data_IF_578619806326
#
_entry.id   IF_578619806326
#
_cell.length_a   1.000
_cell.length_b   1.000
_cell.length_c   1.000
_cell.angle_alpha   90.00
_cell.angle_beta   90.00
_cell.angle_gamma   90.00
#
_symmetry.space_group_name_H-M   'P 1'
#
loop_
_entity.id
_entity.type
_entity.pdbx_description
1 polymer ?
#
# COMPACT_ATOMS: atom_id res chain seq x y z
N UNK A 1 -15.50 -5.76 8.79
CA UNK A 1 -15.27 -6.29 8.71
C UNK A 1 -14.31 -8.06 7.31
N UNK A 2 -14.57 -8.85 7.98
CA UNK A 2 -14.59 -10.03 7.36
C UNK A 2 -13.80 -10.11 5.68
N UNK A 3 -12.61 -9.47 5.93
CA UNK A 3 -11.57 -9.29 5.12
C UNK A 3 -11.67 -8.10 4.08
N UNK A 4 -12.93 -7.25 4.26
CA UNK A 4 -12.88 -6.18 3.08
C UNK A 4 -11.56 -5.10 3.86
N UNK A 5 -10.93 -5.18 2.77
CA UNK A 5 -9.70 -4.29 2.33
C UNK A 5 -10.03 -2.68 3.08
N UNK A 6 -11.54 -2.16 2.68
CA UNK A 6 -11.70 -0.51 3.17
C UNK A 6 -11.64 -1.03 3.95
N UNK A 7 -12.18 -1.50 5.28
CA UNK A 7 -12.39 -1.45 6.31
C UNK A 7 -11.01 -1.34 7.36
N UNK A 8 -10.02 -1.58 6.44
CA UNK A 8 -8.50 -0.49 7.02
C UNK A 8 -8.24 0.77 7.27
N UNK A 9 -9.03 1.64 6.37
CA UNK A 9 -9.80 3.16 6.95
C UNK A 9 -10.30 3.46 8.12
N UNK A 10 -9.83 4.23 8.61
CA UNK A 10 -10.22 4.28 10.29
C UNK A 10 -11.72 4.18 10.60
N UNK A 11 -12.44 5.64 9.48
CA UNK A 11 -13.77 5.28 9.50
C UNK A 11 -14.63 4.48 9.01
N UNK A 12 -14.47 3.92 8.35
CA UNK A 12 -14.57 2.80 7.66
C UNK A 12 -14.79 1.46 8.66
N UNK A 13 -13.91 1.44 9.44
CA UNK A 13 -13.62 0.74 10.67
C UNK A 13 -14.25 0.77 11.86
N UNK A 14 -14.53 2.05 12.52
CA UNK A 14 -15.44 2.42 13.07
C UNK A 14 -16.66 2.25 12.94
N UNK A 15 -17.34 2.34 11.47
CA UNK A 15 -18.41 1.90 10.64
C UNK A 15 -18.77 0.61 11.12
N UNK A 16 -18.07 -0.55 10.68
CA UNK A 16 -18.13 -1.62 10.59
C UNK A 16 -18.25 -2.18 12.32
N UNK A 17 -17.46 -1.73 13.11
CA UNK A 17 -17.58 -2.12 15.16
C UNK A 17 -19.11 -1.78 15.01
N UNK A 18 -19.40 -0.66 14.54
CA UNK A 18 -20.77 -0.20 15.26
C UNK A 18 -21.70 -1.08 14.45
N UNK A 19 -21.92 -1.90 13.57
CA UNK A 19 -22.70 -2.58 13.02
C UNK A 19 -22.91 -1.79 11.64
N UNK A 20 -22.53 -0.95 11.38
CA UNK A 20 -23.22 -0.32 10.30
C UNK A 20 -21.98 -0.80 8.55
N UNK A 21 -22.64 -0.17 7.70
CA UNK A 21 -22.00 -0.70 6.37
C UNK A 21 -20.42 0.17 6.13
N UNK A 22 -19.23 -0.84 5.93
CA UNK A 22 -17.75 -0.15 5.73
C UNK A 22 -18.07 0.94 5.03
N UNK A 23 -18.16 1.95 5.35
CA UNK A 23 -17.96 3.05 4.04
C UNK A 23 -17.00 4.56 4.85
N UNK A 24 -16.10 5.10 4.24
CA UNK A 24 -15.63 6.18 4.57
C UNK A 24 -16.50 6.87 5.07
N UNK A 25 -16.34 7.56 5.91
CA UNK A 25 -16.47 9.49 6.78
C UNK A 25 -16.23 10.82 6.27
N UNK A 26 -16.50 11.51 6.18
CA UNK A 26 -16.11 12.67 5.86
C UNK A 26 -15.60 13.41 6.70
N UNK A 27 -14.25 13.93 7.03
CA UNK A 27 -13.59 14.69 7.97
C UNK A 27 -13.43 16.16 7.60
N UNK A 28 -13.48 17.22 8.36
CA UNK A 28 -13.75 16.69 9.99
C UNK A 28 -15.73 16.07 10.22
N UNK A 29 -15.42 15.75 11.36
CA UNK A 29 -14.65 15.48 12.46
C UNK A 29 -14.23 14.36 12.10
N UNK A 30 -12.85 14.71 12.99
CA UNK A 30 -11.94 13.36 13.24
C UNK A 30 -12.08 12.44 14.30
N UNK A 31 -11.83 11.04 14.22
CA UNK A 31 -12.33 10.27 15.15
C UNK A 31 -11.72 10.61 16.58
N UNK A 32 -10.58 11.26 16.62
CA UNK A 32 -10.31 11.74 18.34
C UNK A 32 -11.09 12.39 18.75
N UNK A 33 -12.08 12.92 18.04
CA UNK A 33 -13.28 14.16 18.40
C UNK A 33 -14.45 13.10 18.29
N UNK A 34 -14.86 13.08 17.33
CA UNK A 34 -15.77 11.84 17.19
C UNK A 34 -15.74 11.02 16.63
N UNK A 35 -14.94 10.08 17.16
CA UNK A 35 -15.05 8.67 16.27
C UNK A 35 -16.57 7.75 16.98
N UNK A 36 -15.95 6.44 17.22
CA UNK A 36 -16.51 5.28 17.69
C UNK A 36 -17.76 5.65 18.50
N UNK A 37 -19.24 5.32 18.69
CA UNK A 37 -20.48 5.54 19.49
C UNK A 37 -20.57 7.34 19.65
N UNK A 38 -19.84 8.10 18.49
CA UNK A 38 -19.80 9.31 18.97
C UNK A 38 -18.58 10.03 20.32
N UNK A 39 -17.69 9.20 20.42
CA UNK A 39 -16.78 8.96 21.21
C UNK A 39 -15.63 9.32 21.19
N UNK A 40 -14.69 10.21 21.61
CA UNK A 40 -13.63 10.73 20.92
C UNK A 40 -12.74 9.12 21.04
N UNK A 41 -12.00 8.71 20.03
CA UNK A 41 -11.35 7.38 19.51
C UNK A 41 -10.48 7.67 18.95
N UNK A 42 -9.25 6.90 19.49
CA UNK A 42 -8.08 6.81 19.12
C UNK A 42 -7.71 5.81 18.23
N UNK A 43 -7.13 5.71 16.55
CA UNK A 43 -6.81 4.59 15.82
C UNK A 43 -5.51 4.67 15.71
N UNK A 44 -4.78 3.38 15.89
CA UNK A 44 -3.46 2.94 15.47
C UNK A 44 -3.39 1.67 15.17
N UNK A 45 -2.22 1.56 13.98
CA UNK A 45 -2.15 0.81 13.47
C UNK A 45 -1.02 -0.55 14.40
N UNK A 46 -1.52 -1.72 13.90
CA UNK A 46 -0.75 -2.92 14.73
C UNK A 46 0.40 -3.11 14.77
N UNK A 47 0.92 -2.44 13.85
CA UNK A 47 3.03 -2.72 13.97
C UNK A 47 3.18 -1.56 15.11
N UNK A 48 2.47 -0.58 15.36
CA UNK A 48 3.37 0.49 16.15
C UNK A 48 2.20 0.03 17.33
N UNK A 49 1.42 -0.42 17.57
CA UNK A 49 1.24 -1.12 18.92
C UNK A 49 2.17 -2.18 19.49
N UNK A 50 2.50 -2.84 18.83
CA UNK A 50 3.47 -4.03 18.89
C UNK A 50 4.64 -3.60 19.21
N UNK A 51 5.40 -2.25 18.88
CA UNK A 51 6.47 -1.67 18.71
C UNK A 51 6.41 -1.03 20.33
N UNK A 52 5.30 -0.60 21.08
CA UNK A 52 5.47 -0.12 22.01
C UNK A 52 5.62 -1.10 23.49
N UNK A 53 5.12 -2.17 22.99
CA UNK A 53 5.70 -3.91 24.02
C UNK A 53 6.90 -3.52 23.59
N UNK A 54 7.89 -3.58 22.77
CA UNK A 54 9.86 -3.77 22.65
C UNK A 54 9.85 -1.91 23.04
N UNK A 55 9.36 -0.90 23.38
CA UNK A 55 10.09 0.48 23.54
C UNK A 55 9.88 -0.09 25.20
N UNK A 56 8.61 -0.61 25.71
CA UNK A 56 8.74 -0.49 27.01
C UNK A 56 9.98 -1.35 27.51
N UNK A 57 10.22 -2.79 27.02
CA UNK A 57 11.00 -3.69 27.34
C UNK A 57 12.72 -3.36 27.12
N UNK A 58 12.77 -3.02 26.16
CA UNK A 58 14.31 -2.29 25.52
C UNK A 58 14.28 -0.70 26.35
N UNK A 59 13.41 0.09 26.56
CA UNK A 59 13.96 1.55 27.11
C UNK A 59 13.87 2.54 25.97
N UNK A 60 13.66 3.53 25.83
CA UNK A 60 13.47 4.60 24.96
C UNK A 60 14.77 4.62 24.16
N UNK A 61 15.55 4.61 24.79
CA UNK A 61 17.03 5.53 24.34
C UNK A 61 17.36 4.17 23.66
N UNK A 62 17.42 2.72 24.05
CA UNK A 62 18.14 1.95 23.14
C UNK A 62 17.08 1.39 22.01
N UNK A 63 15.77 2.02 22.32
CA UNK A 63 14.79 1.61 20.75
C UNK A 63 15.07 2.69 19.87
N UNK A 64 15.75 4.13 19.70
CA UNK A 64 16.24 5.21 19.32
C UNK A 64 17.20 4.76 18.55
N UNK A 65 18.12 3.96 18.72
CA UNK A 65 19.42 3.06 18.42
C UNK A 65 19.00 2.41 17.01
N UNK A 66 17.60 2.17 16.94
CA UNK A 66 17.16 1.01 15.60
C UNK A 66 16.38 1.64 14.88
N UNK A 67 17.05 1.62 13.64
CA UNK A 67 16.63 2.34 12.42
C UNK A 67 17.33 3.29 11.99
N UNK A 68 16.86 4.45 11.35
CA UNK A 68 17.58 5.65 10.28
C UNK A 68 16.51 7.13 10.38
N UNK A 69 17.01 7.90 10.79
CA UNK A 69 16.65 9.14 10.66
C UNK A 69 15.13 9.80 11.57
N UNK A 70 13.96 9.67 11.10
CA UNK A 70 12.82 9.50 11.78
C UNK A 70 11.84 8.43 11.68
N UNK A 71 12.75 7.43 11.13
CA UNK A 71 11.77 6.09 10.87
C UNK A 71 12.54 5.21 11.69
N UNK A 72 12.26 5.12 13.36
CA UNK A 72 12.38 3.95 14.14
C UNK A 72 12.48 2.59 14.08
N UNK A 73 12.87 2.40 14.40
CA UNK A 73 12.45 0.54 14.99
C UNK A 73 12.72 -0.59 13.91
N UNK A 74 12.12 -1.70 13.69
CA UNK A 74 12.04 -2.62 12.71
C UNK A 74 10.21 -2.34 12.09
N UNK A 75 10.95 -3.11 10.81
CA UNK A 75 9.64 -3.19 9.82
C UNK A 75 9.39 -4.97 9.43
N UNK A 76 7.98 -5.44 9.67
CA UNK A 76 7.90 -6.75 8.52
C UNK A 76 8.13 -6.16 7.44
N UNK A 77 8.80 -6.71 6.73
CA UNK A 77 8.65 -7.45 5.23
C UNK A 77 7.92 -8.61 5.16
N UNK A 78 7.58 -8.97 3.59
CA UNK A 78 7.22 -9.70 3.06
C UNK A 78 7.42 -10.22 1.58
N UNK A 79 8.63 -11.13 1.34
CA UNK A 79 9.06 -11.70 0.19
C UNK A 79 8.48 -12.32 -0.45
N UNK A 80 7.81 -12.29 -1.33
CA UNK A 80 6.91 -13.02 -2.43
C UNK A 80 6.98 -14.23 -2.99
N UNK A 81 6.70 -15.29 -3.77
CA UNK A 81 7.50 -16.56 -4.50
C UNK A 81 8.60 -16.20 -5.56
N UNK A 82 9.23 -15.11 -6.09
CA UNK A 82 10.09 -14.81 -7.24
C UNK A 82 11.40 -14.47 -6.68
N UNK A 83 11.41 -14.57 -5.10
CA UNK A 83 12.67 -14.62 -3.94
C UNK A 83 13.41 -15.83 -4.43
N UNK A 84 14.71 -16.58 -3.85
CA UNK A 84 14.94 -17.72 -3.66
C UNK A 84 14.65 -17.72 -2.48
N UNK A 85 14.55 -17.04 -1.51
CA UNK A 85 14.18 -17.24 0.06
C UNK A 85 12.76 -16.28 0.47
N UNK A 86 11.60 -17.21 -0.20
CA UNK A 86 10.59 -16.29 0.32
C UNK A 86 10.37 -16.18 1.34
N UNK A 87 9.40 -15.21 1.62
CA UNK A 87 8.97 -15.55 3.27
C UNK A 87 8.55 -13.67 4.01
N UNK A 88 8.96 -14.37 5.80
CA UNK A 88 8.43 -12.73 6.48
C UNK A 88 9.11 -12.82 7.06
N UNK A 89 10.04 -11.34 7.19
CA UNK A 89 11.00 -11.24 8.13
C UNK A 89 11.26 -10.06 8.75
N UNK A 90 11.83 -9.62 9.50
CA UNK A 90 11.83 -8.62 11.02
C UNK A 90 13.13 -8.04 10.20
N UNK A 91 13.19 -6.13 9.94
CA UNK A 91 14.19 -5.61 9.72
C UNK A 91 14.60 -4.24 10.21
N UNK A 92 15.75 -4.32 10.49
CA UNK A 92 15.58 -2.58 11.21
C UNK A 92 15.24 -1.28 9.81
N UNK A 93 14.36 -0.65 10.05
CA UNK A 93 14.26 0.62 8.80
C UNK A 93 15.53 1.50 9.01
N UNK A 94 15.71 1.31 7.56
CA UNK A 94 17.17 2.46 7.17
C UNK A 94 18.01 0.73 6.74
N UNK A 95 17.41 0.09 6.66
CA UNK A 95 18.09 -1.20 5.59
C UNK A 95 17.97 -1.23 4.33
N UNK A 96 19.01 -0.70 3.54
CA UNK A 96 19.54 -1.09 2.17
C UNK A 96 18.66 -2.07 1.33
N UNK A 97 17.62 -1.50 0.49
CA UNK A 97 16.71 -2.51 -0.24
C UNK A 97 17.81 -3.73 -1.23
N UNK A 98 18.82 -2.90 -1.45
CA UNK A 98 19.99 -4.21 -2.31
C UNK A 98 20.15 -5.13 -1.15
N UNK A 99 20.65 -5.30 0.23
CA UNK A 99 20.58 -5.94 0.89
C UNK A 99 19.24 -7.29 1.50
N UNK A 100 18.43 -6.25 1.46
CA UNK A 100 16.68 -7.15 1.49
C UNK A 100 16.90 -8.11 0.56
N UNK A 101 17.00 -7.45 -0.83
CA UNK A 101 16.83 -8.56 -1.80
C UNK A 101 17.91 -9.42 -1.95
N UNK A 102 18.92 -9.15 -1.99
CA UNK A 102 20.46 -9.88 -2.37
C UNK A 102 20.87 -10.95 -1.16
N UNK A 103 20.74 -9.88 0.08
CA UNK A 103 21.15 -11.12 1.35
C UNK A 103 20.08 -12.06 1.71
N UNK A 104 18.90 -11.05 1.95
CA UNK A 104 17.87 -12.24 2.51
C UNK A 104 16.81 -12.96 1.97
N UNK A 105 16.65 -12.26 0.59
CA UNK A 105 15.98 -12.58 -0.37
C UNK A 105 16.52 -13.74 -0.99
N UNK A 106 17.87 -13.65 -0.96
CA UNK A 106 18.67 -14.55 -1.96
C UNK A 106 18.73 -13.91 -3.30
N UNK A 107 18.33 -13.11 -4.11
CA UNK A 107 18.35 -13.07 -5.35
C UNK A 107 16.81 -12.77 -6.03
N UNK A 108 16.39 -12.96 -7.31
CA UNK A 108 15.49 -13.91 -7.80
C UNK A 108 15.58 -14.54 -8.32
N UNK A 109 14.24 -15.28 -8.35
CA UNK A 109 14.31 -16.83 -9.12
C UNK A 109 14.16 -16.63 -10.78
N UNK A 110 13.51 -15.30 -11.58
CA UNK A 110 13.00 -14.78 -12.16
C UNK A 110 14.23 -13.36 -12.90
N UNK A 111 13.54 -13.37 -14.05
CA UNK A 111 14.02 -11.89 -14.60
C UNK A 111 13.06 -10.42 -14.19
N UNK A 112 13.09 -9.70 -12.94
CA UNK A 112 12.24 -9.12 -12.40
C UNK A 112 12.77 -7.46 -12.81
N UNK A 113 11.56 -7.00 -13.53
CA UNK A 113 11.54 -5.40 -14.34
C UNK A 113 11.40 -4.69 -12.83
N UNK A 114 10.14 -4.74 -11.90
CA UNK A 114 10.11 -3.78 -10.88
C UNK A 114 9.55 -4.80 -9.76
N UNK A 115 9.05 -3.93 -8.58
CA UNK A 115 8.19 -4.33 -7.44
C UNK A 115 7.13 -3.73 -6.91
N UNK A 116 6.07 -3.84 -6.77
CA UNK A 116 5.18 -3.31 -5.86
C UNK A 116 5.35 -3.27 -4.72
N UNK A 117 5.78 -2.36 -3.96
CA UNK A 117 6.10 -2.12 -2.30
C UNK A 117 4.53 -1.50 -1.81
N UNK A 118 4.25 -2.93 -0.64
CA UNK A 118 3.67 -1.79 0.21
C UNK A 118 2.31 -2.19 -0.27
N UNK A 119 1.63 -2.75 -0.68
CA UNK A 119 0.51 -3.57 -0.74
C UNK A 119 -0.44 -2.48 -2.51
N UNK A 120 -1.84 -2.91 -2.67
CA UNK A 120 -2.08 -2.25 -4.21
C UNK A 120 -2.08 -0.75 -3.94
N UNK A 121 -2.15 -0.14 -3.06
CA UNK A 121 -1.58 1.26 -2.50
C UNK A 121 -0.43 2.33 -2.76
N UNK A 122 0.48 0.73 -2.67
CA UNK A 122 2.19 1.24 -3.06
C UNK A 122 2.28 1.70 -3.52
N UNK A 123 3.41 2.28 -4.15
CA UNK A 123 4.31 2.39 -5.44
C UNK A 123 4.92 0.84 -6.32
N UNK A 124 5.11 1.20 -7.60
CA UNK A 124 5.37 0.00 -8.78
C UNK A 124 7.03 0.91 -8.63
N UNK A 125 8.08 0.13 -8.11
CA UNK A 125 9.27 0.67 -8.45
C UNK A 125 10.36 0.00 -9.23
N UNK A 126 10.53 0.38 -10.33
CA UNK A 126 12.00 -0.16 -10.83
C UNK A 126 12.91 -0.95 -10.42
N UNK A 127 13.13 -1.92 -10.41
CA UNK A 127 14.40 -2.89 -9.59
C UNK A 127 15.80 -1.88 -9.31
N UNK A 128 16.40 -1.11 -10.35
CA UNK A 128 17.58 -0.37 -10.44
C UNK A 128 17.25 0.73 -9.48
N UNK A 129 16.24 1.38 -9.43
CA UNK A 129 15.53 2.57 -8.81
C UNK A 129 15.84 2.10 -7.07
N UNK A 130 15.15 0.90 -7.05
CA UNK A 130 14.30 0.31 -5.74
C UNK A 130 15.68 -0.32 -4.91
N UNK A 131 16.95 -0.55 -5.73
CA UNK A 131 18.33 -0.77 -5.47
C UNK A 131 19.14 0.12 -4.69
N UNK A 132 19.07 1.42 -4.91
CA UNK A 132 19.39 2.62 -4.41
C UNK A 132 18.13 3.72 -3.31
N UNK A 133 17.33 2.51 -2.70
CA UNK A 133 16.60 3.24 -1.45
C UNK A 133 17.32 2.57 -0.32
N UNK A 134 16.63 3.12 0.71
CA UNK A 134 16.70 2.04 2.21
C UNK A 134 15.18 1.81 2.70
N UNK A 135 14.92 1.23 3.31
CA UNK A 135 13.81 0.90 3.75
C UNK A 135 13.33 1.78 5.18
N UNK A 136 12.77 2.94 4.51
CA UNK A 136 12.32 3.65 5.44
C UNK A 136 11.64 4.69 4.75
N UNK A 137 10.64 5.64 5.63
CA UNK A 137 9.45 5.85 5.07
C UNK A 137 10.26 7.23 4.22
N UNK A 138 10.84 8.25 4.60
CA UNK A 138 11.75 9.32 4.14
C UNK A 138 12.42 8.72 2.97
N UNK A 139 13.08 8.00 2.67
CA UNK A 139 13.47 7.43 1.17
C UNK A 139 12.91 7.27 0.11
N UNK A 140 11.65 6.70 0.90
CA UNK A 140 10.82 6.19 -0.59
C UNK A 140 9.95 7.22 -0.46
N UNK A 141 9.05 8.52 0.43
CA UNK A 141 8.54 9.44 -0.09
C UNK A 141 9.32 10.41 -1.00
N UNK A 142 10.65 10.86 -0.78
CA UNK A 142 12.21 11.50 -1.71
C UNK A 142 11.46 11.06 -2.92
N UNK A 143 11.52 9.71 -3.20
CA UNK A 143 11.53 8.68 -4.40
C UNK A 143 10.11 8.96 -5.21
N UNK A 144 9.33 9.87 -4.45
CA UNK A 144 7.79 9.91 -5.14
C UNK A 144 7.05 8.09 -4.80
N UNK A 145 7.30 7.54 -4.09
CA UNK A 145 6.65 6.24 -4.06
C UNK A 145 6.28 6.29 -2.56
N UNK A 146 5.08 4.92 -1.60
CA UNK A 146 4.83 4.44 -0.95
C UNK A 146 5.36 3.35 -0.28
N UNK A 147 6.01 3.13 0.93
CA UNK A 147 6.32 2.24 1.89
C UNK A 147 5.62 1.59 2.08
N UNK A 148 4.13 1.92 2.59
CA UNK A 148 3.15 1.08 3.27
C UNK A 148 3.22 0.22 4.09
N UNK A 149 2.82 -0.95 3.63
CA UNK A 149 3.03 -2.42 4.90
C UNK A 149 4.44 -2.93 4.58
N UNK A 150 5.06 -2.27 3.59
CA UNK A 150 6.44 -3.13 3.37
C UNK A 150 6.19 -4.54 2.55
N UNK A 151 5.35 -5.22 2.01
CA UNK A 151 5.19 -6.44 1.44
C UNK A 151 6.14 -6.09 -0.14
N UNK A 152 7.16 -7.05 -0.71
CA UNK A 152 7.32 -7.01 -1.79
C UNK A 152 7.00 -7.96 -3.08
N UNK A 153 6.61 -7.41 -3.54
CA UNK A 153 5.81 -8.40 -4.73
C UNK A 153 6.47 -7.79 -5.99
N UNK A 154 6.96 -8.63 -6.86
CA UNK A 154 7.49 -8.77 -7.61
C UNK A 154 7.14 -9.37 -9.38
N UNK A 155 7.08 -8.12 -10.30
CA UNK A 155 6.90 -8.26 -11.32
C UNK A 155 7.83 -8.58 -12.32
N UNK A 156 7.43 -9.94 -13.06
CA UNK A 156 8.68 -10.06 -14.23
C UNK A 156 8.31 -9.61 -15.36
N UNK A 157 9.22 -9.78 -16.27
CA UNK A 157 9.66 -8.90 -17.44
C UNK A 157 8.86 -9.50 -18.96
N UNK A 158 8.40 -10.66 -18.41
CA UNK A 158 7.39 -11.16 -19.17
C UNK A 158 6.28 -10.74 -18.78
N UNK A 159 5.38 -10.04 -17.54
CA UNK A 159 4.31 -9.92 -17.35
C UNK A 159 3.93 -8.40 -17.94
N UNK A 160 2.89 -8.42 -18.50
CA UNK A 160 2.25 -6.97 -19.07
C UNK A 160 2.40 -5.43 -17.80
N UNK A 161 2.47 -4.54 -18.10
CA UNK A 161 2.56 -3.19 -17.27
C UNK A 161 1.14 -3.20 -17.36
N UNK A 162 0.49 -3.29 -18.78
CA UNK A 162 -1.31 -2.69 -18.65
C UNK A 162 -1.92 -3.67 -17.89
N UNK A 163 -1.90 -5.28 -18.42
CA UNK A 163 -2.25 -6.06 -17.43
C UNK A 163 -2.16 -6.15 -16.21
N UNK A 164 -1.27 -5.50 -15.38
CA UNK A 164 -0.92 -5.07 -14.02
C UNK A 164 -1.92 -3.89 -13.84
N UNK A 165 -1.92 -3.16 -14.51
CA UNK A 165 -2.26 -2.01 -14.23
C UNK A 165 -4.21 -2.15 -13.83
N UNK A 166 -4.87 -3.19 -15.28
CA UNK A 166 -6.09 -3.19 -15.04
C UNK A 166 -6.60 -4.48 -13.68
N UNK A 167 -5.46 -5.60 -13.51
CA UNK A 167 -5.69 -6.21 -11.98
C UNK A 167 -5.45 -4.85 -10.91
N UNK A 168 -4.75 -3.66 -10.61
CA UNK A 168 -4.89 -2.92 -9.95
C UNK A 168 -6.44 -2.22 -9.88
N UNK A 169 -7.11 -2.10 -10.71
CA UNK A 169 -8.17 -1.52 -11.04
C UNK A 169 -9.25 -2.33 -10.67
N UNK A 170 -9.12 -3.40 -10.98
CA UNK A 170 -10.15 -4.65 -10.61
C UNK A 170 -10.18 -4.98 -9.46
N UNK A 171 -9.15 -4.57 -8.47
CA UNK A 171 -8.84 -4.69 -6.87
C UNK A 171 -9.54 -3.43 -6.46
N UNK A 172 -9.63 -2.48 -7.06
CA UNK A 172 -10.05 -1.08 -6.15
C UNK A 172 -11.65 -1.37 -6.82
N UNK A 173 -12.18 -1.89 -7.89
CA UNK A 173 -13.56 -1.86 -8.18
C UNK A 173 -14.40 -3.02 -7.30
N UNK A 174 -13.68 -3.79 -6.59
CA UNK A 174 -14.09 -4.77 -5.65
C UNK A 174 -13.86 -4.31 -4.50
N UNK A 175 -12.64 -3.71 -4.04
CA UNK A 175 -12.80 -2.97 -2.18
C UNK A 175 -13.51 -1.94 -2.16
N UNK A 176 -13.71 -1.54 -3.49
CA UNK A 176 -14.19 -0.24 -3.27
C UNK A 176 -15.93 -0.15 -2.11
N UNK A 177 -15.65 1.13 -1.60
CA UNK A 177 -16.84 1.06 -0.28
C UNK A 177 -18.25 1.57 -1.07
N UNK A 178 -18.25 2.02 -2.58
CA UNK A 178 -18.98 2.73 -3.07
C UNK A 178 -19.33 4.19 -2.40
N UNK A 179 -18.90 5.09 -1.74
CA UNK A 179 -19.50 5.99 -1.42
C UNK A 179 -19.05 7.27 -2.61
N UNK A 180 -17.93 7.02 -2.94
CA UNK A 180 -17.56 8.44 -3.71
C UNK A 180 -17.34 7.89 -4.95
N UNK A 181 -17.94 8.95 -6.02
CA UNK A 181 -18.99 8.81 -7.01
C UNK A 181 -17.72 8.39 -8.36
N UNK A 182 -16.50 8.72 -8.24
CA UNK A 182 -15.63 8.95 -8.61
C UNK A 182 -14.72 7.55 -8.60
N UNK A 183 -14.39 7.06 -7.74
CA UNK A 183 -13.73 5.96 -7.08
C UNK A 183 -14.58 5.07 -7.68
N UNK A 184 -16.07 4.61 -7.63
CA UNK A 184 -17.02 3.89 -7.68
C UNK A 184 -16.79 3.40 -9.31
N UNK A 185 -17.46 4.07 -9.64
CA UNK A 185 -17.09 4.18 -11.27
C UNK A 185 -16.09 4.24 -11.84
N UNK A 186 -15.11 4.88 -11.49
CA UNK A 186 -13.78 5.05 -12.49
C UNK A 186 -13.14 4.05 -12.38
N UNK A 187 -13.14 3.03 -10.58
CA UNK A 187 -12.48 1.79 -10.70
C UNK A 187 -12.64 0.87 -11.80
N UNK A 188 -13.86 0.71 -12.34
CA UNK A 188 -14.77 -0.20 -13.10
C UNK A 188 -14.73 0.35 -14.21
N UNK A 189 -14.54 1.70 -15.11
CA UNK A 189 -14.30 2.02 -16.17
C UNK A 189 -12.90 2.16 -16.69
N UNK A 190 -11.63 2.22 -15.69
CA UNK A 190 -10.63 1.92 -16.22
C UNK A 190 -10.22 0.60 -16.08
N UNK A 191 -10.39 -0.22 -15.33
CA UNK A 191 -10.69 -1.69 -15.95
C UNK A 191 -11.32 -2.01 -17.47
N UNK A 192 -12.37 -1.71 -17.24
CA UNK A 192 -13.21 -1.48 -18.90
C UNK A 192 -12.04 -1.21 -20.27
N UNK A 193 -11.52 -0.22 -19.73
CA UNK A 193 -10.63 0.46 -21.00
C UNK A 193 -9.28 -0.11 -21.20
N UNK A 194 -9.10 -0.32 -19.85
CA UNK A 194 -7.65 -1.26 -20.31
C UNK A 194 -8.03 -2.73 -21.15
N UNK A 195 -8.86 -3.38 -20.14
CA UNK A 195 -9.24 -5.05 -20.56
C UNK A 195 -10.08 -4.61 -22.72
N UNK A 196 -10.56 -3.77 -22.76
CA UNK A 196 -10.68 -3.26 -24.43
C UNK A 196 -9.14 -3.21 -24.90
N UNK A 197 -8.75 -2.25 -24.19
CA UNK A 197 -7.44 -1.81 -25.29
C UNK A 197 -6.29 -3.23 -25.02
N UNK A 198 -6.73 -4.40 -24.04
CA UNK A 198 -5.95 -5.90 -24.57
C UNK A 198 -6.33 -6.48 -25.09
N UNK A 199 -7.27 -6.59 -25.49
CA UNK A 199 -8.02 -7.35 -26.29
C UNK A 199 -8.73 -6.56 -27.81
N UNK A 200 -7.96 -5.38 -28.41
CA UNK A 200 -7.54 -4.62 -29.63
C UNK A 200 -8.63 -4.40 -29.86
N UNK A 201 -10.20 -3.91 -29.06
CA UNK A 201 -11.45 -3.36 -29.35
C UNK A 201 -10.86 -2.40 -29.49
N UNK A 202 -10.00 -1.30 -28.63
CA UNK A 202 -9.93 -0.10 -28.37
C UNK A 202 -8.62 0.11 -28.69
N UNK A 203 -8.09 1.04 -29.23
CA UNK A 203 -6.82 1.85 -28.99
C UNK A 203 -6.82 2.30 -27.34
N UNK A 204 -5.42 2.29 -26.88
CA UNK A 204 -5.07 2.77 -25.48
C UNK A 204 -4.70 3.98 -25.68
N UNK A 205 -5.34 5.07 -24.54
CA UNK A 205 -5.29 6.41 -24.44
C UNK A 205 -4.72 6.85 -22.97
N UNK A 206 -3.79 7.10 -23.29
CA UNK A 206 -2.71 7.70 -22.21
C UNK A 206 -3.28 8.61 -21.50
N UNK A 207 -4.00 9.67 -22.48
CA UNK A 207 -4.75 10.74 -21.95
C UNK A 207 -5.97 10.41 -21.20
N UNK A 208 -6.80 9.64 -21.69
CA UNK A 208 -7.87 9.13 -20.36
C UNK A 208 -8.05 8.55 -19.49
N UNK A 209 -6.97 7.54 -19.56
CA UNK A 209 -6.46 6.53 -18.50
C UNK A 209 -5.95 8.45 -17.21
N UNK A 210 -5.15 9.53 -17.72
CA UNK A 210 -4.53 10.11 -16.61
C UNK A 210 -5.66 11.19 -15.92
N UNK A 211 -6.99 11.93 -16.91
CA UNK A 211 -7.84 12.29 -16.59
C UNK A 211 -9.31 11.33 -16.05
N UNK A 212 -8.72 10.45 -16.15
CA UNK A 212 -10.25 9.34 -14.55
C UNK A 212 -9.10 9.43 -13.62
N UNK A 213 -7.73 8.89 -13.67
CA UNK A 213 -6.89 8.91 -12.54
C UNK A 213 -6.79 9.83 -11.59
N UNK A 214 -7.15 11.43 -12.15
CA UNK A 214 -7.24 12.50 -11.77
C UNK A 214 -8.24 12.94 -10.60
N UNK A 215 -9.29 12.47 -12.04
CA UNK A 215 -10.70 12.72 -11.29
C UNK A 215 -11.07 11.71 -10.26
N UNK A 216 -10.43 10.79 -10.25
CA UNK A 216 -10.70 9.79 -9.21
C UNK A 216 -9.62 10.47 -7.64
N UNK A 217 -8.33 10.68 -7.67
CA UNK A 217 -7.96 11.35 -6.75
C UNK A 217 -8.51 12.30 -6.22
N UNK A 218 -9.00 13.51 -6.78
CA UNK A 218 -9.15 14.53 -6.74
C UNK A 218 -10.43 14.19 -6.20
N UNK A 219 -11.79 13.56 -6.62
CA UNK A 219 -13.10 13.30 -6.14
C UNK A 219 -13.16 11.82 -5.26
N UNK A 220 -12.02 11.90 -4.71
CA UNK A 220 -12.31 10.82 -3.16
C UNK A 220 -11.78 11.04 -2.52
N UNK A 221 -12.62 10.54 -1.00
CA UNK A 221 -12.13 10.69 0.30
C UNK A 221 -11.19 9.96 0.84
N UNK A 222 -10.51 9.11 0.31
CA UNK A 222 -9.52 7.91 1.02
C UNK A 222 -8.62 7.29 -0.19
N UNK A 223 -7.82 6.77 0.26
CA UNK A 223 -6.39 6.69 -0.63
C UNK A 223 -6.60 5.37 -1.67
N UNK A 224 -7.56 4.75 -1.26
CA UNK A 224 -8.37 3.41 -2.27
C UNK A 224 -8.14 3.98 -3.90
#
# INVERSE_FOLDING_TARGET
GQGAYICGEETALIASIEGRRAEVDVRPPFPVVEGLYKKPTVVNNVESLAAVAAIFKLGSEAYKTIGNGRSLGTKLISLDGYFNNPGLYEVDLGTPISFIIDEIGGGFNDDIKALQIGGPLGGIVPVDILKTLTLDFEAFSEGGFLLGHASFVCIPKSFSAVEYAKHLFAFTAHESCGKCFPCRLGSVRGKEMLESAIEGKQKFSEELIYDLLETMEVGSLCAL
#
